data_IF_526892074323
#
_entry.id   IF_526892074323
#
_cell.length_a   1.000
_cell.length_b   1.000
_cell.length_c   1.000
_cell.angle_alpha   90.00
_cell.angle_beta   90.00
_cell.angle_gamma   90.00
#
_symmetry.space_group_name_H-M   'P 1'
#
loop_
_entity.id
_entity.type
_entity.pdbx_description
1 polymer ?
#
# COMPACT_ATOMS: atom_id res chain seq x y z
N UNK A 1 -7.14 24.70 -8.54
CA UNK A 1 -6.18 24.85 -9.45
C UNK A 1 -5.50 23.91 -9.03
N UNK A 2 -4.89 23.75 -7.76
CA UNK A 2 -3.19 23.01 -7.86
C UNK A 2 -4.39 21.44 -7.24
N UNK A 3 -5.28 21.02 -6.96
CA UNK A 3 -5.85 19.44 -6.54
C UNK A 3 -5.80 18.70 -7.67
N UNK A 4 -5.75 19.57 -9.31
CA UNK A 4 -5.80 18.52 -10.14
C UNK A 4 -4.09 17.99 -10.78
N UNK A 5 -3.23 18.93 -9.68
CA UNK A 5 -1.70 18.50 -10.00
C UNK A 5 -1.40 17.31 -9.08
N UNK A 6 -1.97 17.10 -8.14
CA UNK A 6 -1.96 15.95 -7.04
C UNK A 6 -2.98 14.77 -7.27
N UNK A 7 -4.23 14.70 -7.69
CA UNK A 7 -4.98 13.54 -8.07
C UNK A 7 -5.21 13.58 -9.20
N UNK A 8 -5.07 12.36 -9.65
CA UNK A 8 -5.86 12.26 -11.29
C UNK A 8 -7.42 11.13 -10.95
N UNK A 9 -8.52 12.24 -11.74
CA UNK A 9 -9.78 11.83 -11.49
C UNK A 9 -10.15 10.55 -12.81
N UNK A 10 -9.87 9.47 -12.11
CA UNK A 10 -10.73 7.97 -12.87
C UNK A 10 -12.07 8.26 -13.41
N UNK A 11 -13.08 8.58 -12.18
CA UNK A 11 -14.34 8.70 -12.46
C UNK A 11 -15.00 9.14 -14.03
N UNK A 12 -14.25 9.72 -14.85
CA UNK A 12 -15.01 10.71 -15.74
C UNK A 12 -14.85 11.89 -15.72
N UNK A 13 -14.43 12.67 -16.78
CA UNK A 13 -14.67 14.29 -16.74
C UNK A 13 -16.46 15.17 -16.18
N UNK A 14 -17.17 14.25 -16.90
CA UNK A 14 -18.54 14.36 -16.62
C UNK A 14 -19.05 14.66 -15.15
N UNK A 15 -17.73 13.90 -14.14
CA UNK A 15 -17.88 13.89 -13.23
C UNK A 15 -16.94 15.21 -11.97
N UNK A 16 -16.61 15.63 -12.64
CA UNK A 16 -15.06 16.71 -12.33
C UNK A 16 -15.60 17.51 -10.74
N UNK A 17 -16.82 17.41 -10.27
CA UNK A 17 -17.10 17.95 -8.89
C UNK A 17 -15.72 17.42 -7.69
N UNK A 18 -14.99 18.06 -7.42
CA UNK A 18 -14.09 18.27 -6.65
C UNK A 18 -14.61 18.55 -5.12
N UNK A 19 -15.62 19.14 -4.92
CA UNK A 19 -15.99 19.99 -3.98
C UNK A 19 -16.00 18.66 -2.38
N UNK A 20 -16.52 17.80 -2.25
CA UNK A 20 -16.19 16.56 -1.50
C UNK A 20 -14.78 16.35 -1.25
N UNK A 21 -13.95 16.02 -2.04
CA UNK A 21 -12.25 15.89 -1.98
C UNK A 21 -11.92 17.07 -1.39
N UNK A 22 -12.09 17.91 -2.03
CA UNK A 22 -11.76 19.03 -1.06
C UNK A 22 -12.43 19.58 0.54
N UNK A 23 -13.93 19.12 0.97
CA UNK A 23 -13.79 18.90 2.23
C UNK A 23 -13.44 18.05 2.99
N UNK A 24 -12.88 16.87 2.34
CA UNK A 24 -12.57 16.30 3.21
C UNK A 24 -11.02 16.39 3.73
N UNK A 25 -10.31 16.83 2.34
CA UNK A 25 -9.02 17.51 2.64
C UNK A 25 -8.95 18.82 3.57
N UNK A 26 -9.64 19.55 3.51
CA UNK A 26 -9.51 21.13 4.55
C UNK A 26 -10.40 20.18 5.76
N UNK A 27 -11.20 19.43 6.27
CA UNK A 27 -11.21 18.56 7.28
C UNK A 27 -10.18 17.92 8.10
N UNK A 28 -9.26 17.08 7.23
CA UNK A 28 -8.22 16.05 7.94
C UNK A 28 -7.52 17.32 8.49
N UNK A 29 -6.89 17.98 7.90
CA UNK A 29 -5.65 19.37 8.00
C UNK A 29 -6.04 20.56 8.97
N UNK A 30 -7.63 20.97 9.04
CA UNK A 30 -7.98 21.82 9.77
C UNK A 30 -8.91 21.97 11.12
N UNK A 31 -9.34 20.38 11.29
CA UNK A 31 -10.52 20.07 12.41
C UNK A 31 -9.23 19.87 13.52
N UNK A 32 -9.53 20.23 15.01
CA UNK A 32 -9.28 19.98 16.13
C UNK A 32 -9.38 18.50 15.93
N UNK A 33 -8.43 17.82 17.10
CA UNK A 33 -8.62 16.27 17.41
C UNK A 33 -10.16 15.91 17.97
N UNK A 34 -10.89 16.89 18.81
CA UNK A 34 -11.98 15.96 19.20
C UNK A 34 -13.13 16.44 17.96
N UNK A 35 -12.96 17.20 17.25
CA UNK A 35 -13.58 17.30 16.16
C UNK A 35 -13.85 16.13 14.81
N UNK A 36 -12.15 15.75 14.97
CA UNK A 36 -11.33 14.60 13.77
C UNK A 36 -12.63 13.49 14.27
N UNK A 37 -12.31 13.49 15.84
CA UNK A 37 -12.71 11.97 16.08
C UNK A 37 -14.47 11.87 16.32
N UNK A 38 -15.27 12.93 16.12
CA UNK A 38 -16.60 13.18 16.05
C UNK A 38 -17.43 12.95 14.96
N UNK A 39 -16.18 13.57 14.22
CA UNK A 39 -16.84 14.06 12.45
C UNK A 39 -16.52 12.96 11.59
N UNK A 40 -15.09 12.74 11.78
CA UNK A 40 -14.58 11.39 10.85
C UNK A 40 -15.22 11.07 9.51
N UNK A 41 -16.11 10.00 10.01
CA UNK A 41 -17.60 9.21 9.96
C UNK A 41 -18.31 9.92 8.38
N UNK A 42 -18.37 11.37 8.94
CA UNK A 42 -18.95 11.99 7.73
C UNK A 42 -18.19 11.94 6.49
N UNK A 43 -17.19 12.20 6.61
CA UNK A 43 -16.71 12.06 5.30
C UNK A 43 -15.61 10.71 4.58
N UNK A 44 -15.74 9.98 5.70
CA UNK A 44 -14.64 8.40 5.46
C UNK A 44 -15.43 7.60 6.07
N UNK A 45 -15.46 6.13 5.31
CA UNK A 45 -15.51 5.00 5.84
C UNK A 45 -14.67 4.29 6.72
N UNK A 46 -14.62 4.67 7.90
CA UNK A 46 -13.53 4.78 9.07
C UNK A 46 -13.85 3.52 9.53
N UNK A 47 -14.65 2.59 9.55
CA UNK A 47 -14.47 0.49 9.44
C UNK A 47 -13.20 -0.20 8.46
N UNK A 48 -13.73 0.51 6.87
CA UNK A 48 -13.36 0.35 5.70
C UNK A 48 -11.28 0.42 5.69
N UNK A 49 -11.62 2.02 6.95
CA UNK A 49 -10.11 2.62 6.41
C UNK A 49 -8.96 1.56 7.82
N UNK A 50 -9.66 1.78 8.68
CA UNK A 50 -9.00 0.51 9.70
C UNK A 50 -8.35 -0.90 9.30
N UNK A 51 -9.59 -1.47 8.22
CA UNK A 51 -9.16 -2.76 7.62
C UNK A 51 -8.43 -2.42 6.38
N UNK A 52 -8.26 -1.09 6.12
CA UNK A 52 -7.06 -1.02 4.85
C UNK A 52 -6.07 -0.91 5.69
N UNK A 53 -5.65 -0.30 6.80
CA UNK A 53 -4.60 -0.18 7.32
C UNK A 53 -3.80 -1.29 7.85
N UNK A 54 -5.08 -2.27 8.44
CA UNK A 54 -4.85 -3.06 8.98
C UNK A 54 -4.42 -4.71 8.30
N UNK A 55 -4.91 -4.22 6.32
CA UNK A 55 -4.42 -5.08 5.40
C UNK A 55 -2.58 -4.90 4.81
N UNK A 56 -2.76 -3.50 5.19
CA UNK A 56 -1.40 -3.15 4.51
C UNK A 56 -0.17 -3.21 5.49
N UNK A 57 -0.37 -3.02 7.12
CA UNK A 57 0.17 -3.72 7.52
C UNK A 57 0.72 -5.38 7.57
N UNK A 58 -0.50 -6.32 7.59
CA UNK A 58 -0.53 -7.61 7.51
C UNK A 58 0.33 -8.09 6.66
N UNK A 59 0.67 -7.19 5.07
CA UNK A 59 0.96 -7.71 3.91
C UNK A 59 2.37 -7.18 4.09
N UNK A 60 2.75 -6.34 5.33
CA UNK A 60 4.09 -5.09 5.03
C UNK A 60 4.28 -4.47 3.79
N UNK A 61 3.38 -4.20 3.15
CA UNK A 61 3.21 -2.91 2.13
C UNK A 61 3.44 -1.75 2.26
N UNK A 62 5.33 -1.36 2.69
CA UNK A 62 5.31 -0.13 2.90
C UNK A 62 5.36 0.94 1.87
N UNK A 63 4.37 0.57 0.85
CA UNK A 63 4.76 1.92 -0.90
C UNK A 63 3.19 1.80 -0.58
N UNK A 64 2.07 1.89 0.64
CA UNK A 64 0.93 2.03 0.87
C UNK A 64 0.29 4.13 0.80
N UNK A 65 -0.77 4.52 1.53
CA UNK A 65 -0.73 5.63 1.26
C UNK A 65 -0.04 6.60 2.16
N UNK A 66 0.94 6.15 3.30
CA UNK A 66 1.77 6.59 4.16
C UNK A 66 3.34 6.69 3.72
N UNK A 67 3.23 5.65 2.02
CA UNK A 67 4.77 5.18 1.89
C UNK A 67 5.29 6.24 0.83
N UNK A 68 6.19 6.10 0.33
CA UNK A 68 6.77 7.13 -0.44
C UNK A 68 5.68 7.13 -2.08
N UNK A 69 5.29 5.98 -2.64
CA UNK A 69 4.43 6.12 -3.65
C UNK A 69 3.22 6.16 -3.67
N UNK A 70 2.30 6.06 -2.86
CA UNK A 70 1.34 6.93 -2.60
C UNK A 70 0.15 5.47 -3.36
N UNK A 71 0.25 4.82 -3.49
CA UNK A 71 -0.33 3.81 -4.23
C UNK A 71 -1.71 3.26 -3.03
N UNK A 72 -2.82 3.87 -3.87
CA UNK A 72 -4.33 4.07 -3.59
C UNK A 72 -5.25 5.12 -4.22
N UNK A 73 -6.11 4.82 -4.52
CA UNK A 73 -7.75 5.49 -4.80
C UNK A 73 -8.40 5.93 -3.83
N UNK A 74 -9.08 6.98 -3.75
CA UNK A 74 -10.25 7.73 -3.08
C UNK A 74 -11.51 7.43 -3.98
N UNK A 75 -12.09 6.33 -3.51
CA UNK A 75 -13.23 6.40 -3.98
C UNK A 75 -14.52 6.89 -3.30
N UNK A 76 -15.31 7.96 -3.81
CA UNK A 76 -16.43 8.28 -3.49
C UNK A 76 -17.74 7.93 -3.67
N UNK A 77 -18.44 7.22 -2.91
CA UNK A 77 -19.83 6.88 -3.15
C UNK A 77 -20.66 8.17 -2.86
N UNK A 78 -21.35 8.17 -4.19
CA UNK A 78 -22.31 9.04 -4.35
C UNK A 78 -23.99 9.11 -3.23
N UNK A 79 -24.11 7.77 -2.71
CA UNK A 79 -25.10 7.70 -1.88
C UNK A 79 -24.82 8.12 -0.28
N UNK A 80 -23.67 7.51 0.10
CA UNK A 80 -23.74 7.50 1.14
C UNK A 80 -22.92 8.85 1.42
N UNK A 81 -22.73 9.80 0.35
CA UNK A 81 -21.36 11.11 0.50
C UNK A 81 -19.90 10.40 0.72
N UNK A 82 -19.18 9.57 1.40
CA UNK A 82 -18.34 9.43 1.83
C UNK A 82 -17.02 9.09 0.92
N UNK A 83 -15.84 9.05 1.24
CA UNK A 83 -14.63 8.10 0.96
C UNK A 83 -14.53 6.81 1.49
N UNK A 84 -14.22 5.77 0.75
CA UNK A 84 -13.30 4.86 0.98
C UNK A 84 -12.32 4.95 0.43
N UNK A 85 -10.87 4.52 0.76
CA UNK A 85 -9.17 4.15 0.73
C UNK A 85 -9.74 2.74 -0.19
N UNK A 86 -8.99 2.44 -0.90
CA UNK A 86 -8.82 1.55 -1.98
C UNK A 86 -7.18 1.36 -2.15
N UNK A 87 -6.86 0.31 -1.58
CA UNK A 87 -5.41 -0.39 -2.20
C UNK A 87 -5.08 0.10 -3.83
N UNK A 88 -3.82 0.01 -4.22
CA UNK A 88 -3.44 -0.07 -5.32
C UNK A 88 -2.28 -0.53 -5.45
N UNK A 89 -1.70 -0.94 -6.35
CA UNK A 89 -0.17 -1.67 -6.68
C UNK A 89 0.62 -2.40 -5.16
N UNK A 90 -0.04 -3.53 -4.73
CA UNK A 90 0.55 -3.90 -3.62
C UNK A 90 1.73 -4.87 -4.29
N UNK A 91 2.64 -4.55 -5.67
CA UNK A 91 3.91 -5.33 -5.79
C UNK A 91 5.01 -5.38 -4.93
N UNK A 92 5.47 -4.22 -3.92
CA UNK A 92 6.03 -4.39 -3.00
C UNK A 92 5.96 -4.94 -0.97
N UNK A 93 4.67 -5.86 -1.33
CA UNK A 93 3.98 -6.43 -0.16
C UNK A 93 4.97 -7.84 0.11
N UNK A 94 4.67 -8.29 1.63
CA UNK A 94 5.58 -9.37 1.66
C UNK A 94 6.81 -9.56 1.79
N UNK A 95 7.19 -8.25 1.70
CA UNK A 95 8.83 -8.20 1.88
C UNK A 95 9.59 -8.46 0.66
N UNK A 96 8.71 -8.54 -0.71
CA UNK A 96 9.36 -8.13 -2.28
C UNK A 96 9.92 -7.08 -2.33
N UNK A 97 11.47 -6.81 -2.09
CA UNK A 97 11.86 -5.55 -2.80
C UNK A 97 12.28 -6.25 -4.30
N UNK A 98 11.72 -5.08 -4.76
CA UNK A 98 11.73 -5.75 -6.57
C UNK A 98 13.02 -5.89 -6.70
N UNK A 99 13.13 -6.99 -7.24
CA UNK A 99 14.56 -7.96 -7.63
C UNK A 99 14.40 -9.14 -6.93
N UNK A 100 13.93 -10.18 -7.72
CA UNK A 100 13.96 -11.31 -7.41
C UNK A 100 15.45 -12.09 -7.13
N UNK A 101 15.52 -13.30 -6.60
CA UNK A 101 16.87 -14.06 -6.63
C UNK A 101 17.43 -14.39 -7.95
N UNK A 102 18.29 -13.21 -8.66
CA UNK A 102 18.80 -13.24 -9.48
C UNK A 102 18.91 -11.87 -10.40
N UNK A 103 17.78 -10.76 -9.94
CA UNK A 103 18.00 -9.33 -10.34
C UNK A 103 19.47 -8.66 -9.95
N UNK A 104 19.66 -7.74 -10.93
CA UNK A 104 20.99 -7.26 -10.31
C UNK A 104 20.99 -6.27 -8.61
N UNK A 105 21.23 -7.22 -7.96
CA UNK A 105 21.59 -6.46 -6.45
C UNK A 105 23.44 -6.92 -6.44
N UNK A 106 23.77 -6.47 -7.39
CA UNK A 106 25.60 -6.77 -7.19
C UNK A 106 26.01 -5.62 -7.59
N UNK A 107 26.62 -4.48 -6.20
CA UNK A 107 27.39 -3.77 -6.11
C UNK A 107 28.65 -3.83 -7.03
N UNK A 108 28.96 -3.32 -7.91
CA UNK A 108 30.33 -3.43 -8.86
C UNK A 108 30.21 -2.06 -9.39
N UNK A 109 31.78 -1.33 -9.21
CA UNK A 109 31.68 0.32 -9.19
C UNK A 109 31.63 0.28 -11.01
N UNK A 110 30.51 0.62 -11.27
CA UNK A 110 30.71 1.98 -13.01
C UNK A 110 29.66 0.54 -13.77
N UNK A 111 28.79 0.80 -13.71
CA UNK A 111 27.87 0.51 -14.82
C UNK A 111 26.62 1.59 -15.56
N UNK A 112 26.78 2.06 -15.96
CA UNK A 112 25.88 3.32 -16.37
C UNK A 112 24.40 2.80 -16.86
N UNK A 113 23.07 3.19 -16.15
CA UNK A 113 21.83 2.77 -16.98
C UNK A 113 21.87 3.54 -18.38
N UNK A 114 21.29 2.29 -19.51
CA UNK A 114 21.24 3.01 -20.81
C UNK A 114 19.89 3.17 -20.40
N UNK A 115 19.32 4.62 -20.97
CA UNK A 115 17.95 4.94 -21.10
C UNK A 115 17.45 4.32 -22.16
N UNK A 116 15.97 3.84 -22.31
CA UNK A 116 15.31 3.61 -23.50
C UNK A 116 13.63 2.87 -23.75
N UNK A 117 13.20 3.68 -23.00
CA UNK A 117 11.87 3.16 -23.16
C UNK A 117 11.06 4.26 -23.69
N UNK A 118 10.79 4.73 -24.75
CA UNK A 118 9.84 6.21 -24.92
C UNK A 118 8.23 6.15 -24.95
N UNK A 119 8.27 7.40 -23.83
CA UNK A 119 6.87 7.57 -23.16
C UNK A 119 6.64 6.87 -21.48
N UNK A 120 7.78 6.85 -21.21
CA UNK A 120 7.88 7.06 -19.48
C UNK A 120 8.09 8.74 -19.06
N UNK A 121 7.45 8.93 -18.23
CA UNK A 121 7.80 10.29 -17.10
C UNK A 121 9.21 9.64 -16.55
N UNK A 122 10.15 10.83 -16.49
CA UNK A 122 11.34 10.33 -16.00
C UNK A 122 11.09 10.21 -14.21
N UNK A 123 11.75 9.39 -13.89
CA UNK A 123 11.65 8.70 -12.61
C UNK A 123 12.46 9.49 -12.06
N UNK A 124 11.79 10.78 -11.28
CA UNK A 124 13.16 11.34 -10.40
C UNK A 124 13.81 10.20 -9.72
N UNK A 125 15.34 11.08 -10.05
CA UNK A 125 16.47 10.01 -9.19
C UNK A 125 15.61 9.42 -7.79
N UNK A 126 15.24 8.04 -7.81
CA UNK A 126 15.53 7.78 -6.12
C UNK A 126 16.66 7.20 -5.84
N UNK A 127 16.79 7.92 -3.90
CA UNK A 127 17.76 7.92 -3.54
C UNK A 127 18.32 6.50 -3.44
N UNK A 128 19.42 5.97 -3.34
CA UNK A 128 19.94 4.43 -3.54
C UNK A 128 19.13 3.96 -1.53
N UNK A 129 18.10 3.39 -1.88
CA UNK A 129 17.56 3.00 -0.59
C UNK A 129 18.94 1.65 0.28
N UNK A 130 18.78 1.45 1.28
CA UNK A 130 19.71 1.02 2.13
C UNK A 130 19.12 -0.86 1.27
N UNK A 131 20.79 -1.48 1.55
CA UNK A 131 20.31 -3.05 1.51
C UNK A 131 19.93 -3.85 2.61
N UNK A 132 19.01 -4.66 2.42
CA UNK A 132 18.78 -5.43 2.62
C UNK A 132 19.27 -5.92 4.71
N UNK A 133 18.04 -5.87 5.44
CA UNK A 133 18.49 -5.74 7.01
C UNK A 133 18.90 -4.63 7.78
N UNK A 134 19.50 -3.50 7.30
CA UNK A 134 19.04 -2.58 7.31
C UNK A 134 18.14 -1.44 8.02
N UNK A 135 16.96 -1.96 7.14
CA UNK A 135 15.65 -1.07 7.61
C UNK A 135 15.78 -0.87 8.63
N UNK A 136 15.47 -0.15 9.68
CA UNK A 136 15.14 -0.30 10.96
C UNK A 136 13.86 0.12 10.56
N UNK A 137 12.65 0.76 11.76
CA UNK A 137 11.22 0.98 11.86
C UNK A 137 12.05 3.01 11.78
N UNK A 138 13.25 3.56 11.83
CA UNK A 138 13.59 4.59 11.92
C UNK A 138 13.92 4.68 10.41
N UNK A 139 14.53 3.56 9.64
CA UNK A 139 15.04 3.90 8.38
C UNK A 139 13.33 3.26 7.86
N UNK A 140 12.35 3.32 7.78
CA UNK A 140 11.03 2.95 6.92
C UNK A 140 10.27 4.70 7.46
N UNK A 141 10.84 5.05 8.67
CA UNK A 141 10.18 6.57 8.96
C UNK A 141 11.31 7.75 7.90
N UNK A 142 12.20 7.78 7.62
CA UNK A 142 13.02 8.83 6.36
C UNK A 142 12.72 8.44 5.13
N UNK A 143 11.73 7.95 4.70
CA UNK A 143 11.45 7.40 3.14
C UNK A 143 9.82 8.02 2.99
N UNK A 144 9.04 8.06 3.84
CA UNK A 144 7.66 8.23 4.09
C UNK A 144 7.25 9.63 3.97
N UNK A 145 6.56 10.23 3.19
CA UNK A 145 5.42 11.69 3.60
C UNK A 145 4.69 10.82 4.17
N UNK A 146 4.73 11.73 5.24
CA UNK A 146 3.88 11.97 6.42
C UNK A 146 2.42 11.89 6.32
N UNK A 147 1.28 11.25 5.78
CA UNK A 147 0.08 11.20 5.81
C UNK A 147 -0.75 11.63 6.90
N UNK A 148 -1.27 12.77 6.95
CA UNK A 148 -2.05 13.28 8.12
C UNK A 148 -3.30 12.88 8.82
N UNK A 149 -3.87 12.23 7.37
CA UNK A 149 -4.94 10.97 8.00
C UNK A 149 -4.35 9.72 8.68
N UNK A 150 -3.55 9.34 8.12
CA UNK A 150 -2.91 8.32 8.45
C UNK A 150 -2.20 8.78 10.20
N UNK A 151 -1.96 9.47 10.33
CA UNK A 151 -0.83 10.25 11.89
C UNK A 151 -2.02 10.24 12.33
N UNK A 152 -3.51 11.03 12.07
CA UNK A 152 -4.64 11.35 13.22
C UNK A 152 -4.90 10.07 13.97
N UNK A 153 -5.03 8.74 13.07
CA UNK A 153 -6.30 8.23 12.80
C UNK A 153 -5.31 7.21 13.77
N UNK A 154 -4.00 6.85 13.86
CA UNK A 154 -2.97 6.16 14.98
C UNK A 154 -2.93 6.70 16.19
N UNK A 155 -3.07 8.16 16.40
CA UNK A 155 -3.11 9.22 17.20
C UNK A 155 -4.62 9.31 18.41
N UNK A 156 -5.66 8.94 17.45
CA UNK A 156 -6.89 8.57 18.55
C UNK A 156 -6.91 7.19 18.89
N UNK A 157 -7.42 7.14 20.27
CA UNK A 157 -7.27 6.02 20.83
C UNK A 157 -8.31 4.97 20.48
N UNK A 158 -9.76 5.71 20.01
CA UNK A 158 -11.33 4.72 19.34
C UNK A 158 -10.42 4.25 18.24
N UNK A 159 -10.02 5.09 17.36
CA UNK A 159 -9.69 4.52 16.02
C UNK A 159 -8.55 3.63 15.69
N UNK A 160 -7.27 3.89 16.47
CA UNK A 160 -6.26 3.06 17.04
C UNK A 160 -7.04 1.96 17.57
N UNK A 161 -7.67 1.45 18.70
CA UNK A 161 -8.28 0.23 19.10
C UNK A 161 -8.83 -0.31 18.03
N UNK A 162 -9.84 0.09 17.12
CA UNK A 162 -10.42 -0.47 15.56
C UNK A 162 -9.21 -1.12 14.65
N UNK A 163 -8.30 -0.31 14.66
CA UNK A 163 -7.61 -0.86 13.69
C UNK A 163 -6.58 -2.13 14.65
N UNK A 164 -5.97 -1.90 15.38
CA UNK A 164 -5.78 -3.63 16.24
C UNK A 164 -6.85 -4.42 16.16
N UNK A 165 -8.33 -4.08 16.43
CA UNK A 165 -9.32 -5.12 16.03
C UNK A 165 -9.31 -5.88 14.72
N UNK A 166 -9.07 -4.64 13.95
CA UNK A 166 -9.40 -5.12 12.49
C UNK A 166 -8.07 -6.37 11.63
N UNK A 167 -6.53 -5.58 12.62
CA UNK A 167 -5.39 -6.22 12.18
C UNK A 167 -5.33 -8.04 12.94
N UNK A 168 -5.87 -8.03 14.23
CA UNK A 168 -6.44 -9.32 14.96
C UNK A 168 -7.19 -10.66 14.13
N UNK A 169 -8.23 -9.73 13.56
CA UNK A 169 -9.17 -10.21 12.65
C UNK A 169 -8.87 -10.76 11.46
N UNK A 170 -7.96 -9.86 10.98
CA UNK A 170 -7.73 -9.93 9.57
C UNK A 170 -6.21 -11.16 9.53
N UNK A 171 -5.46 -11.57 10.91
CA UNK A 171 -4.29 -12.54 11.03
C UNK A 171 -5.09 -13.83 11.08
N UNK A 172 -6.00 -14.02 12.28
CA UNK A 172 -7.23 -15.39 12.13
C UNK A 172 -8.12 -15.46 10.96
N UNK A 173 -8.20 -14.85 10.61
CA UNK A 173 -8.90 -15.15 9.03
C UNK A 173 -8.22 -15.69 7.57
N UNK A 174 -7.32 -14.61 7.56
CA UNK A 174 -5.95 -15.36 6.87
C UNK A 174 -4.78 -16.45 7.02
N UNK A 175 -4.37 -15.80 8.11
CA UNK A 175 -3.19 -16.73 8.75
C UNK A 175 -3.68 -17.83 9.17
N UNK A 176 -4.35 -17.51 10.34
CA UNK A 176 -4.40 -18.97 11.15
C UNK A 176 -5.35 -19.71 10.67
N UNK A 177 -6.14 -19.27 9.76
CA UNK A 177 -7.16 -20.34 9.25
C UNK A 177 -6.68 -21.39 8.08
N UNK A 178 -5.14 -20.55 7.68
CA UNK A 178 -4.91 -21.32 6.70
C UNK A 178 -5.47 -21.09 5.27
N UNK A 179 -6.24 -19.69 5.28
CA UNK A 179 -6.81 -19.21 3.78
C UNK A 179 -5.54 -18.44 2.74
N UNK A 180 -4.73 -18.04 3.50
CA UNK A 180 -3.87 -17.43 2.90
C UNK A 180 -2.31 -18.45 2.40
N UNK A 181 -2.59 -19.63 3.19
CA UNK A 181 -1.75 -20.42 2.15
C UNK A 181 -2.59 -21.19 0.86
N UNK A 182 -3.68 -21.01 1.78
CA UNK A 182 -4.60 -22.12 0.42
C UNK A 182 -5.04 -21.13 -0.88
N UNK A 183 -4.83 -19.56 -0.83
CA UNK A 183 -4.66 -18.78 -1.80
C UNK A 183 -3.60 -18.60 -2.73
N UNK A 184 -2.03 -18.57 -1.65
CA UNK A 184 -1.05 -18.46 -2.25
C UNK A 184 -0.69 -20.03 -2.63
N UNK A 185 -1.08 -20.96 -2.70
CA UNK A 185 -1.02 -22.23 -3.06
C UNK A 185 -1.27 -22.47 -4.78
N UNK A 186 -3.02 -22.04 -4.55
CA UNK A 186 -3.80 -22.16 -5.74
C UNK A 186 -2.72 -20.61 -6.64
N UNK A 187 -2.30 -19.99 -6.53
CA UNK A 187 -1.77 -19.04 -7.40
C UNK A 187 -0.54 -19.63 -8.03
N UNK A 188 0.11 -20.19 -6.83
CA UNK A 188 1.47 -20.84 -7.14
C UNK A 188 1.50 -22.04 -8.55
N UNK A 189 0.19 -22.83 -8.20
CA UNK A 189 -0.27 -24.00 -9.03
C UNK A 189 -0.30 -23.42 -10.27
N UNK A 190 -0.75 -22.01 -10.35
CA UNK A 190 -1.37 -21.29 -11.89
C UNK A 190 -0.14 -21.28 -12.55
N UNK A 191 0.94 -20.65 -11.79
CA UNK A 191 2.11 -20.13 -12.46
C UNK A 191 2.47 -21.29 -13.11
N UNK A 192 3.13 -22.73 -12.69
CA UNK A 192 3.57 -23.54 -12.59
C UNK A 192 3.03 -24.34 -13.86
N UNK A 193 1.51 -24.21 -14.36
CA UNK A 193 0.85 -24.83 -15.06
C UNK A 193 0.56 -24.30 -16.78
N UNK A 194 0.88 -22.93 -16.21
CA UNK A 194 0.55 -22.10 -17.78
C UNK A 194 2.19 -20.59 -17.74
N UNK A 195 2.67 -20.79 -17.01
CA UNK A 195 3.61 -19.55 -17.17
C UNK A 195 5.20 -20.16 -16.98
N UNK A 196 5.43 -21.63 -17.24
CA UNK A 196 7.01 -21.99 -16.76
C UNK A 196 7.54 -21.62 -18.40
N UNK A 197 6.88 -20.69 -19.32
CA UNK A 197 7.99 -20.55 -20.27
C UNK A 197 8.33 -19.26 -19.96
N UNK A 198 7.69 -18.25 -19.38
CA UNK A 198 8.40 -17.27 -18.55
C UNK A 198 9.09 -16.57 -17.43
N UNK A 199 8.85 -17.99 -16.47
CA UNK A 199 9.55 -17.90 -15.24
C UNK A 199 9.57 -19.27 -15.07
N UNK A 200 11.14 -19.53 -14.17
CA UNK A 200 11.52 -20.94 -13.62
C UNK A 200 10.90 -21.33 -12.91
N UNK A 201 10.55 -22.56 -12.64
CA UNK A 201 9.85 -23.09 -11.84
C UNK A 201 10.29 -23.45 -10.20
N UNK A 202 11.68 -23.38 -10.13
CA UNK A 202 12.30 -23.24 -9.16
C UNK A 202 12.35 -21.70 -8.79
N UNK A 203 11.98 -20.38 -9.34
CA UNK A 203 11.86 -19.55 -8.77
C UNK A 203 10.40 -19.26 -8.58
N UNK A 204 9.46 -20.06 -9.00
CA UNK A 204 8.15 -19.86 -8.33
C UNK A 204 8.16 -20.52 -7.06
N UNK A 205 8.48 -21.62 -7.05
CA UNK A 205 8.72 -22.26 -5.85
C UNK A 205 9.40 -21.74 -4.91
N UNK A 206 10.70 -21.11 -4.84
CA UNK A 206 11.29 -20.22 -3.75
C UNK A 206 10.52 -19.19 -3.24
N UNK A 207 10.00 -18.16 -4.50
CA UNK A 207 9.22 -16.84 -3.76
C UNK A 207 7.82 -17.38 -3.13
N UNK A 208 7.38 -18.49 -3.44
CA UNK A 208 5.72 -19.24 -3.15
C UNK A 208 6.66 -19.40 -1.37
N UNK A 209 7.56 -19.89 -0.85
CA UNK A 209 8.14 -20.32 0.16
C UNK A 209 8.15 -19.16 1.12
N UNK A 210 9.16 -18.00 0.23
CA UNK A 210 9.46 -16.83 1.15
C UNK A 210 7.99 -16.25 1.14
N UNK A 211 6.88 -15.80 0.67
CA UNK A 211 5.84 -15.49 1.11
C UNK A 211 4.86 -16.06 2.12
N UNK A 212 4.95 -17.51 2.11
CA UNK A 212 4.66 -18.48 2.96
C UNK A 212 5.39 -18.19 4.77
N UNK A 213 6.30 -17.89 4.69
CA UNK A 213 7.24 -17.68 5.98
C UNK A 213 6.47 -16.15 6.38
N UNK A 214 5.68 -15.54 5.59
CA UNK A 214 5.63 -14.38 6.13
C UNK A 214 3.84 -14.30 7.24
N UNK A 215 3.46 -15.64 6.65
CA UNK A 215 2.08 -15.91 7.62
C UNK A 215 1.97 -16.69 8.65
N UNK A 216 3.38 -16.82 9.40
CA UNK A 216 3.99 -17.58 10.46
C UNK A 216 4.35 -16.46 11.70
N UNK A 217 4.51 -15.29 11.31
CA UNK A 217 5.02 -13.83 12.39
C UNK A 217 3.90 -13.49 13.06
#
# INVERSE_FOLDING_TARGET
DSYNEVFDQEGGSDVADLTPLIALLKFINESDDATFEAELADYLDVDSFATYLAMMELVDNFDDIDGPGNNSYLWWDAETGRFTVVPWDLNLAFGTMGGGPGGPMGGGPGGGIGSGAPGAPPIGEMPELPQEGQITEAGRAGFGRSNVLVTRFHANETFEALYQKQLEQLRTDLFESGRATEILETRTQVLIDQATDLVDEDTIHSESEAIASRFSG
#
